data_IF_876760504417
#
_entry.id   IF_876760504417
#
_cell.length_a   1.000
_cell.length_b   1.000
_cell.length_c   1.000
_cell.angle_alpha   90.00
_cell.angle_beta   90.00
_cell.angle_gamma   90.00
#
_symmetry.space_group_name_H-M   'P 1'
#
loop_
_entity.id
_entity.type
_entity.pdbx_description
1 polymer ?
#
# COMPACT_ATOMS: atom_id res chain seq x y z
N UNK A 1 -8.47 -56.52 21.93
CA UNK A 1 -9.40 -56.14 22.24
C UNK A 1 -9.73 -54.98 23.11
N UNK A 2 -9.54 -53.87 22.59
CA UNK A 2 -10.02 -53.02 23.25
C UNK A 2 -9.56 -51.71 22.18
N UNK A 3 -10.71 -50.92 21.91
CA UNK A 3 -10.85 -49.63 20.96
C UNK A 3 -10.51 -48.45 21.35
N UNK A 4 -9.82 -47.39 20.86
CA UNK A 4 -10.25 -46.04 20.63
C UNK A 4 -9.94 -45.13 21.62
N UNK A 5 -9.25 -44.18 21.42
CA UNK A 5 -9.36 -42.85 20.68
C UNK A 5 -8.42 -41.20 21.06
N UNK A 6 -8.20 -41.02 19.61
CA UNK A 6 -7.76 -39.52 19.58
C UNK A 6 -8.41 -38.47 20.32
N UNK A 7 -7.42 -37.69 20.65
CA UNK A 7 -8.15 -36.56 20.82
C UNK A 7 -7.26 -35.40 20.91
N UNK A 8 -7.35 -34.46 19.98
CA UNK A 8 -6.44 -33.40 19.32
C UNK A 8 -6.28 -32.33 20.55
N UNK A 9 -5.06 -31.62 20.25
CA UNK A 9 -4.24 -30.68 21.31
C UNK A 9 -4.33 -29.44 20.49
N UNK A 10 -5.64 -28.57 20.08
CA UNK A 10 -5.17 -27.46 19.64
C UNK A 10 -4.49 -26.41 20.34
N UNK A 11 -3.76 -25.83 19.84
CA UNK A 11 -2.81 -24.43 20.35
C UNK A 11 -3.15 -23.77 19.83
N UNK A 12 -4.25 -22.89 20.64
CA UNK A 12 -4.66 -21.65 20.33
C UNK A 12 -3.49 -20.58 20.44
N UNK A 13 -3.14 -20.04 19.99
CA UNK A 13 -2.22 -19.10 19.47
C UNK A 13 -2.90 -17.70 19.92
N UNK A 14 -2.67 -17.32 21.09
CA UNK A 14 -3.53 -16.21 21.49
C UNK A 14 -2.91 -15.34 21.25
N UNK A 15 -3.19 -14.02 20.29
CA UNK A 15 -2.63 -12.92 19.96
C UNK A 15 -2.89 -11.42 21.85
N UNK A 16 -1.68 -11.88 22.21
CA UNK A 16 -2.28 -10.37 23.18
C UNK A 16 -1.88 -9.22 22.42
N UNK A 17 -3.42 -8.52 22.31
CA UNK A 17 -3.29 -6.67 22.33
C UNK A 17 -3.55 -6.58 23.31
N UNK A 18 -2.77 -5.95 24.28
CA UNK A 18 -3.42 -5.25 25.35
C UNK A 18 -2.94 -4.30 25.45
N UNK A 19 -3.37 -2.84 25.34
CA UNK A 19 -3.89 -1.69 25.94
C UNK A 19 -3.03 -0.60 26.31
N UNK A 20 -3.23 0.58 25.43
CA UNK A 20 -2.41 1.87 26.16
C UNK A 20 -2.03 3.02 25.22
N UNK A 21 -2.45 4.01 24.91
CA UNK A 21 -2.84 5.14 25.39
C UNK A 21 -3.34 6.49 25.19
N UNK A 22 -3.81 7.33 26.05
CA UNK A 22 -4.49 8.42 25.72
C UNK A 22 -4.16 9.52 24.64
N UNK A 23 -4.88 9.64 24.29
CA UNK A 23 -4.81 11.11 23.11
C UNK A 23 -3.98 12.57 23.81
N UNK A 24 -3.12 13.19 23.08
CA UNK A 24 -2.90 14.58 24.12
C UNK A 24 -3.68 15.56 22.97
N UNK A 25 -4.49 16.33 23.31
CA UNK A 25 -4.94 17.69 22.91
C UNK A 25 -4.37 18.10 21.81
N UNK A 26 -4.86 18.68 20.77
CA UNK A 26 -5.36 19.88 19.60
C UNK A 26 -4.67 20.86 20.58
N UNK A 27 -3.44 21.53 20.58
CA UNK A 27 -3.05 22.92 19.92
C UNK A 27 -1.65 22.84 20.49
N UNK A 28 -0.94 23.24 19.37
CA UNK A 28 0.17 23.47 18.66
C UNK A 28 0.94 23.13 17.47
N UNK A 29 0.96 24.59 16.40
CA UNK A 29 1.51 25.90 16.65
C UNK A 29 1.11 26.31 15.48
N UNK A 30 0.62 27.60 14.93
CA UNK A 30 0.75 28.81 13.91
C UNK A 30 2.38 28.75 14.21
N UNK A 31 3.21 28.90 12.65
CA UNK A 31 4.47 29.93 12.85
C UNK A 31 5.46 29.29 11.56
N UNK A 32 5.15 30.07 10.38
CA UNK A 32 6.51 29.97 9.70
C UNK A 32 5.79 29.82 8.09
N UNK A 33 5.46 30.72 7.51
CA UNK A 33 5.30 31.38 6.34
C UNK A 33 7.20 31.84 6.11
N UNK A 34 7.77 31.94 5.38
CA UNK A 34 8.85 32.30 4.99
C UNK A 34 10.24 31.51 4.87
N UNK A 35 10.49 30.10 4.56
CA UNK A 35 11.75 30.01 3.73
C UNK A 35 11.29 28.44 3.07
N UNK A 36 12.05 28.55 1.77
CA UNK A 36 12.75 27.08 0.97
C UNK A 36 12.33 26.05 0.64
N UNK A 37 12.22 25.71 -0.71
CA UNK A 37 11.69 24.67 -1.18
C UNK A 37 10.78 23.73 -0.97
N UNK A 38 9.78 22.79 -1.75
CA UNK A 38 9.28 22.07 -1.15
C UNK A 38 9.78 20.95 -1.48
N UNK A 39 10.72 20.41 -0.74
CA UNK A 39 11.24 18.88 -0.68
C UNK A 39 10.49 17.48 0.13
N UNK A 40 9.50 17.75 -0.96
CA UNK A 40 9.26 15.95 -0.42
C UNK A 40 9.65 15.08 -1.52
N UNK A 41 10.58 15.76 -2.41
CA UNK A 41 11.38 15.09 -3.47
C UNK A 41 12.67 14.35 -2.80
N UNK A 42 12.63 13.35 -2.12
CA UNK A 42 13.60 12.63 -1.48
C UNK A 42 15.23 11.75 -2.49
N UNK A 43 14.08 11.41 -3.73
CA UNK A 43 15.31 11.49 -4.99
C UNK A 43 14.70 12.12 -6.20
N UNK A 44 15.08 12.81 -7.25
CA UNK A 44 15.13 13.57 -8.26
C UNK A 44 13.94 12.45 -9.81
N UNK A 45 13.56 12.46 -9.90
CA UNK A 45 12.62 11.44 -11.06
C UNK A 45 13.71 11.05 -11.55
N UNK A 46 13.28 10.01 -11.93
CA UNK A 46 14.39 8.64 -12.53
C UNK A 46 13.52 7.63 -13.55
N UNK A 47 14.58 7.99 -14.27
CA UNK A 47 14.39 7.04 -15.84
C UNK A 47 13.11 5.72 -15.60
N UNK A 48 12.41 5.02 -16.05
CA UNK A 48 11.81 3.52 -15.68
C UNK A 48 12.40 2.95 -15.71
N UNK A 49 13.60 2.52 -16.70
CA UNK A 49 14.26 1.28 -16.87
C UNK A 49 15.24 1.20 -15.81
N UNK A 50 15.29 2.12 -14.64
CA UNK A 50 16.25 2.31 -13.82
C UNK A 50 15.79 1.46 -12.61
N UNK A 51 13.91 1.53 -12.51
CA UNK A 51 13.39 0.83 -11.54
C UNK A 51 13.98 -0.16 -11.07
N UNK A 52 14.40 -0.65 -9.94
CA UNK A 52 14.39 -1.86 -9.11
C UNK A 52 13.63 -3.15 -10.06
N UNK A 53 14.00 -4.35 -9.76
CA UNK A 53 13.30 -5.45 -10.36
C UNK A 53 13.70 -6.61 -9.18
N UNK A 54 14.26 -6.05 -8.03
CA UNK A 54 13.99 -6.88 -6.66
C UNK A 54 12.79 -6.66 -5.80
N UNK A 55 12.47 -5.38 -6.01
CA UNK A 55 11.32 -5.02 -5.02
C UNK A 55 10.16 -6.05 -5.37
N UNK A 56 9.09 -5.88 -4.29
CA UNK A 56 8.29 -6.55 -4.73
C UNK A 56 7.09 -5.67 -4.87
N UNK A 57 6.08 -5.66 -5.91
CA UNK A 57 5.23 -4.38 -6.43
C UNK A 57 3.93 -4.93 -6.48
N UNK A 58 3.08 -4.00 -5.70
CA UNK A 58 2.00 -4.17 -5.46
C UNK A 58 1.15 -2.95 -6.05
N UNK A 59 0.09 -3.10 -7.27
CA UNK A 59 0.13 -2.53 -7.92
C UNK A 59 -1.87 -2.18 -8.40
N UNK A 60 -1.66 -0.98 -8.55
CA UNK A 60 -2.90 -0.58 -8.20
C UNK A 60 -4.07 -0.83 -9.83
N UNK A 61 -5.31 -0.65 -10.30
CA UNK A 61 -5.54 -1.08 -10.93
C UNK A 61 -5.12 0.16 -12.26
N UNK A 62 -4.91 1.47 -12.29
CA UNK A 62 -4.80 2.00 -13.44
C UNK A 62 -3.39 1.89 -14.03
N UNK A 63 -2.65 1.15 -13.05
CA UNK A 63 -1.06 0.38 -13.67
C UNK A 63 -1.38 -0.71 -14.35
N UNK A 64 -2.09 -1.39 -14.21
CA UNK A 64 -2.66 -2.76 -14.77
C UNK A 64 -3.47 -2.36 -15.95
N UNK A 65 -4.24 -1.34 -16.01
CA UNK A 65 -4.76 -1.07 -17.07
C UNK A 65 -4.11 -0.56 -18.25
N UNK A 66 -3.20 0.37 -17.65
CA UNK A 66 -2.10 0.96 -18.40
C UNK A 66 -1.11 0.15 -19.05
N UNK A 67 -0.68 -1.05 -18.24
CA UNK A 67 -0.09 -2.12 -19.23
C UNK A 67 -0.97 -3.06 -20.13
N UNK A 68 -2.45 -3.37 -20.10
CA UNK A 68 -2.63 -3.45 -21.24
C UNK A 68 -2.87 -2.82 -22.58
N UNK A 69 -3.30 -1.53 -22.15
CA UNK A 69 -3.64 -0.48 -23.05
C UNK A 69 -2.45 -0.13 -23.62
N UNK A 70 -1.33 0.23 -23.45
CA UNK A 70 -0.49 0.68 -23.66
C UNK A 70 -0.44 2.02 -23.62
N UNK A 71 -0.97 2.52 -22.31
CA UNK A 71 -0.77 3.84 -22.54
C UNK A 71 -0.04 4.17 -21.35
N UNK A 72 0.98 3.88 -21.19
CA UNK A 72 2.21 4.53 -20.41
C UNK A 72 3.54 4.04 -21.00
N UNK A 73 3.67 4.83 -21.59
CA UNK A 73 5.72 4.49 -22.28
C UNK A 73 6.15 4.11 -21.01
N UNK A 74 7.09 3.29 -21.74
CA UNK A 74 8.31 2.40 -21.11
C UNK A 74 7.54 1.72 -20.25
N UNK A 75 6.04 1.59 -19.25
CA UNK A 75 5.78 0.64 -18.53
C UNK A 75 5.31 -0.63 -18.71
N UNK A 76 5.09 -1.34 -20.38
CA UNK A 76 4.89 -2.58 -20.58
C UNK A 76 6.30 -3.36 -20.86
N UNK A 77 7.23 -2.62 -21.39
CA UNK A 77 8.65 -2.77 -21.46
C UNK A 77 9.39 -3.56 -20.32
N UNK A 78 9.26 -2.22 -19.27
CA UNK A 78 9.43 -2.65 -17.76
C UNK A 78 8.77 -3.88 -16.90
N UNK A 79 7.25 -3.91 -17.71
CA UNK A 79 6.98 -5.22 -16.78
C UNK A 79 6.99 -6.33 -17.14
N UNK A 80 7.39 -6.22 -18.65
CA UNK A 80 7.52 -7.74 -19.65
C UNK A 80 9.11 -8.37 -19.10
N UNK A 81 9.82 -7.41 -18.87
CA UNK A 81 11.30 -7.54 -18.30
C UNK A 81 11.44 -8.28 -17.02
N UNK A 82 10.46 -7.33 -16.12
CA UNK A 82 10.41 -7.93 -14.94
C UNK A 82 9.58 -9.53 -14.52
N UNK A 83 8.65 -9.86 -15.56
CA UNK A 83 7.95 -10.87 -15.79
C UNK A 83 9.25 -12.31 -16.45
N UNK A 84 9.89 -11.45 -17.07
CA UNK A 84 10.72 -12.64 -17.78
C UNK A 84 11.56 -12.94 -16.86
N UNK A 85 12.14 -11.83 -15.76
CA UNK A 85 13.35 -12.47 -14.48
C UNK A 85 12.38 -13.16 -13.92
N UNK A 86 11.36 -13.82 -14.32
CA UNK A 86 10.85 -14.48 -13.08
C UNK A 86 9.61 -13.96 -11.95
N UNK A 87 9.75 -13.17 -12.24
CA UNK A 87 8.90 -12.13 -10.85
C UNK A 87 7.60 -11.75 -11.39
N UNK A 88 6.74 -11.26 -10.49
CA UNK A 88 5.23 -11.02 -10.67
C UNK A 88 4.86 -9.41 -9.78
N UNK A 89 3.78 -8.93 -10.37
CA UNK A 89 3.15 -7.89 -9.70
C UNK A 89 1.81 -8.33 -9.03
N UNK A 90 1.41 -7.87 -7.96
CA UNK A 90 0.73 -8.23 -6.89
C UNK A 90 -0.56 -7.31 -7.18
N UNK A 91 -1.97 -8.20 -7.28
CA UNK A 91 -2.89 -6.76 -7.08
C UNK A 91 -3.71 -7.16 -5.93
N UNK A 92 -3.95 -6.09 -4.89
CA UNK A 92 -4.71 -6.77 -4.07
C UNK A 92 -6.32 -6.42 -4.26
N UNK A 93 -6.92 -7.31 -3.29
CA UNK A 93 -8.70 -7.62 -3.31
C UNK A 93 -9.47 -6.63 -3.86
N UNK A 94 -9.38 -5.86 -3.34
CA UNK A 94 -10.07 -4.55 -4.29
C UNK A 94 -9.75 -3.89 -4.85
N UNK A 95 -8.41 -3.80 -5.52
CA UNK A 95 -7.83 -4.14 -7.08
C UNK A 95 -8.56 -4.96 -7.89
N UNK A 96 -8.34 -6.11 -7.44
CA UNK A 96 -8.64 -7.08 -7.86
C UNK A 96 -10.52 -7.26 -8.60
N UNK A 97 -10.82 -6.81 -7.33
CA UNK A 97 -12.66 -6.54 -7.68
C UNK A 97 -12.87 -5.75 -8.78
N UNK A 98 -12.13 -4.15 -8.46
CA UNK A 98 -12.29 -3.18 -9.81
C UNK A 98 -12.07 -3.54 -11.06
N UNK A 99 -11.32 -4.68 -10.96
CA UNK A 99 -10.47 -4.90 -12.66
C UNK A 99 -11.56 -6.33 -13.01
N UNK A 100 -12.30 -7.21 -12.43
CA UNK A 100 -13.00 -8.15 -12.64
C UNK A 100 -14.85 -7.09 -12.88
N UNK A 101 -15.00 -5.98 -12.07
CA UNK A 101 -16.22 -5.27 -12.34
C UNK A 101 -16.45 -4.57 -13.60
N UNK A 102 -15.32 -4.58 -14.40
CA UNK A 102 -14.85 -4.69 -16.33
C UNK A 102 -15.02 -5.56 -16.69
N UNK A 103 -15.45 -6.81 -16.53
CA UNK A 103 -15.18 -8.18 -17.24
C UNK A 103 -13.46 -8.04 -18.14
N UNK A 104 -13.02 -7.97 -16.99
CA UNK A 104 -11.41 -7.89 -17.75
C UNK A 104 -10.50 -9.70 -16.46
N UNK A 105 -10.07 -9.64 -17.51
CA UNK A 105 -8.88 -11.09 -16.64
C UNK A 105 -7.66 -10.33 -16.62
N UNK A 106 -7.33 -10.54 -15.38
CA UNK A 106 -5.77 -9.83 -14.94
C UNK A 106 -5.19 -10.21 -15.83
N UNK A 107 -3.83 -9.00 -16.61
CA UNK A 107 -2.55 -9.90 -17.01
C UNK A 107 -2.07 -10.31 -17.26
N UNK A 108 -1.36 -11.12 -17.94
CA UNK A 108 -0.62 -12.18 -17.70
C UNK A 108 1.34 -11.75 -16.68
N UNK A 109 1.62 -12.34 -14.99
CA UNK A 109 2.05 -11.96 -15.28
C UNK A 109 1.82 -10.54 -13.26
N UNK A 110 0.45 -10.26 -13.62
CA UNK A 110 -0.18 -9.86 -12.36
C UNK A 110 -1.43 -11.13 -11.45
N UNK A 111 -0.64 -11.62 -10.46
CA UNK A 111 -1.35 -11.67 -9.59
C UNK A 111 -1.90 -11.47 -8.74
N UNK A 112 -3.27 -12.03 -8.11
CA UNK A 112 -3.90 -11.79 -7.40
C UNK A 112 -3.39 -11.81 -5.96
N UNK A 113 -3.45 -11.21 -5.24
CA UNK A 113 -2.96 -10.96 -3.45
C UNK A 113 -3.34 -12.23 -2.83
N UNK A 114 -2.25 -13.46 -1.99
CA UNK A 114 -3.17 -14.13 -1.39
C UNK A 114 -2.36 -14.27 0.33
N UNK A 115 -3.25 -14.62 0.87
CA UNK A 115 -3.25 -14.72 2.37
C UNK A 115 -2.05 -15.96 2.77
N UNK A 116 -1.35 -16.05 3.65
CA UNK A 116 -1.21 -17.36 4.51
C UNK A 116 -1.65 -18.39 4.46
N UNK A 117 -1.63 -19.07 4.70
CA UNK A 117 -2.93 -20.19 4.96
C UNK A 117 -3.21 -20.11 6.91
N UNK A 118 -4.89 -19.82 6.96
CA UNK A 118 -5.11 -19.51 8.25
C UNK A 118 -5.44 -18.02 8.46
N UNK A 119 -4.35 -17.35 7.98
CA UNK A 119 -4.95 -16.07 7.80
C UNK A 119 -5.69 -14.93 7.25
N UNK A 120 -6.96 -14.29 8.21
CA UNK A 120 -7.90 -13.76 7.81
C UNK A 120 -8.01 -12.29 7.97
N UNK A 121 -8.27 -11.88 6.31
CA UNK A 121 -8.15 -10.34 5.98
C UNK A 121 -8.96 -9.65 7.44
N UNK A 122 -8.21 -8.99 7.48
CA UNK A 122 -8.93 -7.21 8.83
C UNK A 122 -10.08 -7.36 8.27
N UNK A 123 -11.40 -7.32 9.10
CA UNK A 123 -13.02 -7.04 8.59
C UNK A 123 -13.00 -5.62 8.23
N UNK A 124 -13.02 -5.72 7.21
CA UNK A 124 -13.59 -4.39 6.26
C UNK A 124 -13.84 -2.62 7.18
N UNK A 125 -14.51 -3.25 8.49
CA UNK A 125 -14.83 -2.57 9.12
C UNK A 125 -13.77 -1.50 10.03
N UNK A 126 -12.98 -2.48 10.13
CA UNK A 126 -11.25 -1.80 10.92
C UNK A 126 -10.67 -1.33 9.81
N UNK A 127 -10.97 -1.60 8.70
CA UNK A 127 -9.82 -0.85 7.41
C UNK A 127 -10.56 0.29 7.18
N UNK A 128 -12.09 0.33 7.23
CA UNK A 128 -12.95 1.86 7.17
C UNK A 128 -12.32 2.62 8.46
N UNK A 129 -12.26 2.30 9.39
CA UNK A 129 -12.12 3.10 10.63
C UNK A 129 -10.62 3.45 10.49
N UNK A 130 -9.29 2.81 9.67
CA UNK A 130 -8.46 3.69 9.85
C UNK A 130 -8.27 4.69 8.66
N UNK A 131 -9.02 4.36 7.55
CA UNK A 131 -9.32 4.90 6.36
C UNK A 131 -10.01 6.04 7.02
N UNK A 132 -10.75 6.46 7.37
CA UNK A 132 -11.58 7.49 7.92
C UNK A 132 -10.69 8.35 8.61
N UNK A 133 -9.75 7.95 10.04
CA UNK A 133 -8.97 8.51 10.60
C UNK A 133 -7.69 9.16 9.59
N UNK A 134 -7.83 8.67 8.59
CA UNK A 134 -6.46 9.01 7.95
C UNK A 134 -6.92 10.63 7.12
N UNK A 135 -8.21 10.43 6.61
CA UNK A 135 -9.39 11.49 5.98
C UNK A 135 -9.23 12.55 6.95
N UNK A 136 -9.42 12.38 8.37
CA UNK A 136 -9.57 13.41 9.14
C UNK A 136 -7.94 13.89 9.44
N UNK A 137 -6.92 13.22 9.73
CA UNK A 137 -5.68 13.69 9.88
C UNK A 137 -5.21 14.51 8.51
N UNK A 138 -5.56 14.28 7.66
CA UNK A 138 -4.89 15.25 6.26
C UNK A 138 -6.14 15.88 6.33
N UNK A 139 -6.54 16.58 6.90
CA UNK A 139 -7.80 17.85 6.75
C UNK A 139 -8.49 17.45 5.65
N UNK A 140 -8.49 15.80 5.03
CA UNK A 140 -9.76 16.27 3.58
C UNK A 140 -11.35 15.75 4.59
N UNK A 141 -11.52 15.89 5.27
CA UNK A 141 -13.04 16.10 5.79
C UNK A 141 -14.03 17.04 5.67
N UNK A 142 -13.06 18.01 4.98
CA UNK A 142 -14.03 19.45 4.36
C UNK A 142 -13.72 19.67 3.07
N UNK A 143 -13.08 18.57 2.09
CA UNK A 143 -13.27 18.19 0.94
C UNK A 143 -14.97 17.84 -0.18
N UNK A 144 -15.48 18.22 -0.98
CA UNK A 144 -16.60 17.76 -1.37
C UNK A 144 -16.46 16.51 -1.37
N UNK A 145 -17.95 16.03 -1.31
CA UNK A 145 -17.66 14.34 -0.90
C UNK A 145 -17.10 13.85 -1.92
N UNK A 146 -17.46 14.31 -3.19
CA UNK A 146 -16.87 13.30 -4.69
C UNK A 146 -15.52 13.09 -4.49
N UNK A 147 -14.53 14.71 -4.10
CA UNK A 147 -12.80 14.45 -4.07
C UNK A 147 -12.35 13.42 -2.85
N UNK A 148 -12.91 13.74 -1.83
CA UNK A 148 -13.20 12.38 -0.48
C UNK A 148 -13.04 11.26 -0.98
N UNK A 149 -14.28 11.10 -1.32
CA UNK A 149 -14.73 9.38 -2.23
C UNK A 149 -13.57 8.79 -3.12
N UNK A 150 -12.90 9.97 -4.24
CA UNK A 150 -11.82 9.76 -4.87
C UNK A 150 -10.17 9.14 -3.72
N UNK A 151 -10.03 10.48 -3.37
CA UNK A 151 -8.62 9.64 -1.99
C UNK A 151 -9.13 8.57 -1.45
N UNK A 152 -10.27 8.83 -0.96
CA UNK A 152 -10.93 7.31 0.00
C UNK A 152 -10.04 5.89 -0.74
N UNK A 153 -10.26 5.63 -1.92
CA UNK A 153 -10.12 4.99 -2.61
C UNK A 153 -8.64 4.01 -2.87
N UNK A 154 -8.11 5.65 -2.70
CA UNK A 154 -6.17 5.18 -2.52
C UNK A 154 -5.88 5.72 -1.21
N UNK A 155 -6.45 5.76 -0.64
CA UNK A 155 -6.31 5.55 0.86
C UNK A 155 -6.03 4.24 1.53
N UNK A 156 -7.40 3.09 0.92
CA UNK A 156 -7.62 2.16 1.40
C UNK A 156 -6.75 1.14 0.54
N UNK A 157 -6.30 1.19 -0.24
CA UNK A 157 -4.75 0.34 -0.80
C UNK A 157 -3.86 1.01 -0.52
N UNK A 158 -3.53 1.70 0.52
CA UNK A 158 -2.14 1.98 1.15
C UNK A 158 -2.59 0.92 2.55
N UNK A 159 -3.65 1.64 3.28
CA UNK A 159 -3.88 0.73 4.56
C UNK A 159 -3.97 -0.17 4.55
N UNK A 160 -4.52 -0.99 3.30
CA UNK A 160 -4.72 -2.65 3.00
C UNK A 160 -3.88 -3.28 2.71
N UNK A 161 -2.80 -2.61 2.10
CA UNK A 161 -1.14 -2.75 2.00
C UNK A 161 -0.11 -3.29 2.79
N UNK A 162 -0.40 -2.08 3.52
CA UNK A 162 0.28 -1.61 5.33
C UNK A 162 -0.05 -2.76 6.31
N UNK A 163 -1.59 -2.77 5.78
CA UNK A 163 -1.42 -4.22 6.73
C UNK A 163 -1.45 -5.65 6.43
N UNK A 164 -1.52 -6.19 5.32
CA UNK A 164 -1.76 -7.00 4.88
C UNK A 164 -0.33 -8.10 4.23
N UNK A 165 0.59 -6.93 4.00
CA UNK A 165 2.07 -7.31 3.80
C UNK A 165 2.55 -8.73 4.65
N UNK A 166 2.37 -8.49 5.86
CA UNK A 166 2.95 -9.60 6.69
C UNK A 166 2.34 -11.19 7.07
N UNK A 167 0.88 -10.81 6.53
CA UNK A 167 -0.33 -11.60 6.28
C UNK A 167 -0.14 -12.54 5.41
N UNK A 168 1.31 -12.00 4.33
CA UNK A 168 1.14 -12.30 2.64
C UNK A 168 1.37 -14.13 2.86
N UNK A 169 0.99 -14.48 1.49
CA UNK A 169 1.64 -15.96 1.41
C UNK A 169 2.84 -16.21 0.71
N UNK A 170 3.92 -16.61 1.94
CA UNK A 170 5.24 -15.98 1.75
C UNK A 170 5.82 -16.48 0.24
N UNK A 171 4.79 -17.33 -0.56
CA UNK A 171 5.72 -17.49 -1.87
C UNK A 171 5.48 -16.70 -2.89
N UNK A 172 4.27 -15.22 -2.65
CA UNK A 172 4.49 -13.82 -3.37
C UNK A 172 5.21 -12.59 -2.55
N UNK A 173 4.78 -12.89 -1.10
CA UNK A 173 5.79 -11.77 -0.01
C UNK A 173 6.61 -12.75 1.06
N UNK A 174 7.92 -13.12 0.84
CA UNK A 174 8.80 -13.35 1.80
C UNK A 174 9.12 -12.64 3.12
N UNK A 175 9.23 -12.99 4.62
CA UNK A 175 9.51 -12.48 5.91
C UNK A 175 10.79 -11.43 5.10
N UNK A 176 11.72 -11.92 4.43
CA UNK A 176 12.99 -10.94 4.07
C UNK A 176 13.07 -9.58 2.91
N UNK A 177 11.28 -9.68 2.44
CA UNK A 177 10.74 -8.57 1.59
C UNK A 177 10.48 -7.88 2.78
N UNK A 178 9.28 -8.10 3.55
CA UNK A 178 9.17 -6.90 4.38
C UNK A 178 10.24 -6.64 5.61
N UNK A 179 10.87 -7.29 5.80
CA UNK A 179 12.05 -7.02 6.69
C UNK A 179 13.29 -6.30 5.92
N UNK A 180 13.23 -6.19 4.79
CA UNK A 180 13.90 -5.56 4.21
C UNK A 180 13.81 -4.19 3.43
N UNK A 181 12.14 -3.91 3.53
CA UNK A 181 11.48 -2.92 2.74
C UNK A 181 11.27 -3.28 1.61
N UNK A 182 11.05 -4.33 1.00
CA UNK A 182 11.04 -4.42 -0.77
C UNK A 182 9.68 -4.32 -1.21
N UNK A 183 9.05 -4.31 -0.14
CA UNK A 183 7.14 -4.18 -0.77
C UNK A 183 6.95 -2.90 -1.30
N UNK A 184 6.92 -2.67 -2.53
CA UNK A 184 6.29 -0.97 -2.97
C UNK A 184 5.03 -1.21 -2.90
N UNK A 185 4.52 0.13 -3.11
CA UNK A 185 2.97 0.56 -3.59
C UNK A 185 3.65 0.87 -4.60
N UNK A 186 2.79 0.54 -6.20
CA UNK A 186 3.04 1.33 -7.30
C UNK A 186 1.61 2.30 -7.66
N UNK A 187 1.60 3.25 -8.47
CA UNK A 187 0.67 3.89 -8.79
C UNK A 187 0.69 4.89 -9.75
N UNK A 188 0.04 5.29 -10.77
CA UNK A 188 0.22 6.11 -11.38
C UNK A 188 -0.51 7.74 -11.18
N UNK A 189 -1.03 7.82 -9.83
CA UNK A 189 -1.87 8.92 -9.58
C UNK A 189 -1.20 9.84 -8.64
N UNK A 190 -0.34 10.54 -9.41
CA UNK A 190 0.44 11.77 -8.45
C UNK A 190 -0.55 12.85 -8.15
N UNK A 191 -1.22 13.03 -8.28
CA UNK A 191 -2.26 14.34 -7.38
C UNK A 191 -2.90 13.44 -6.10
N UNK A 192 -3.07 11.93 -6.50
CA UNK A 192 -3.36 11.80 -5.04
C UNK A 192 -2.53 11.33 -4.13
N UNK A 193 -1.24 10.80 -4.64
CA UNK A 193 0.22 10.63 -3.91
C UNK A 193 1.04 12.04 -3.61
N UNK A 194 0.80 12.60 -4.57
CA UNK A 194 1.08 14.26 -3.50
C UNK A 194 0.11 14.73 -2.57
N UNK A 195 -0.76 14.79 -2.41
CA UNK A 195 -1.69 14.91 -1.20
C UNK A 195 -1.76 14.21 -0.31
N UNK A 196 -1.33 13.20 0.35
CA UNK A 196 -1.21 12.08 0.95
C UNK A 196 0.48 12.34 1.35
N UNK A 197 1.26 12.01 0.60
CA UNK A 197 3.04 11.38 0.67
C UNK A 197 3.32 12.72 0.29
N UNK A 198 2.83 14.26 -0.01
CA UNK A 198 3.56 15.37 -0.70
C UNK A 198 4.48 16.21 0.33
N UNK A 199 4.43 16.27 1.67
CA UNK A 199 5.58 16.49 2.86
C UNK A 199 5.28 15.53 3.64
N UNK A 200 6.19 15.62 4.56
CA UNK A 200 7.52 14.56 5.73
C UNK A 200 5.92 14.73 6.53
N UNK A 201 5.73 15.79 6.88
CA UNK A 201 4.74 15.94 7.75
C UNK A 201 3.79 15.45 7.88
N UNK A 202 2.95 15.29 6.59
CA UNK A 202 1.94 14.65 6.33
C UNK A 202 2.02 13.25 6.45
N UNK A 203 2.98 12.53 5.76
CA UNK A 203 3.31 11.25 5.83
C UNK A 203 3.61 10.51 7.64
N UNK A 204 4.20 11.14 8.30
CA UNK A 204 4.79 11.22 9.51
C UNK A 204 2.66 11.27 10.36
N UNK A 205 1.87 12.10 9.93
CA UNK A 205 0.63 11.64 10.66
C UNK A 205 0.11 10.62 9.56
N UNK A 206 0.18 10.11 8.81
CA UNK A 206 -0.60 8.96 8.33
C UNK A 206 -0.04 8.03 9.13
N UNK A 207 1.36 7.45 8.93
CA UNK A 207 2.23 6.45 9.56
C UNK A 207 1.94 6.59 11.49
N UNK A 208 1.35 7.78 11.96
CA UNK A 208 1.15 7.69 13.57
C UNK A 208 -0.42 7.19 13.60
N UNK A 209 -0.93 7.60 12.31
CA UNK A 209 -2.54 7.13 12.70
C UNK A 209 -2.15 5.30 12.14
N UNK A 210 -1.62 5.14 11.16
CA UNK A 210 -1.82 3.40 10.90
C UNK A 210 -1.29 2.05 11.95
N UNK A 211 -0.41 3.23 12.67
CA UNK A 211 0.40 2.73 14.24
C UNK A 211 -0.30 2.52 15.14
N UNK A 212 -1.38 3.23 15.42
CA UNK A 212 -2.50 3.04 16.03
C UNK A 212 -3.83 2.51 16.15
N UNK A 213 -3.70 2.06 14.81
CA UNK A 213 -4.56 1.00 14.49
C UNK A 213 -3.54 -0.21 14.88
N UNK A 214 -2.63 -0.31 14.97
CA UNK A 214 -1.46 -2.09 14.90
C UNK A 214 -1.15 -2.39 14.00
N UNK A 215 -1.31 -1.20 12.68
CA UNK A 215 -0.64 -1.61 11.72
C UNK A 215 0.77 -1.65 11.64
N UNK A 216 1.77 -2.19 10.79
CA UNK A 216 3.40 -1.82 10.32
C UNK A 216 3.27 -0.17 10.20
N UNK A 217 4.55 0.22 9.94
CA UNK A 217 5.47 1.06 9.40
C UNK A 217 4.29 0.99 8.00
N UNK A 218 4.15 2.63 7.03
CA UNK A 218 4.13 2.71 6.15
C UNK A 218 4.76 2.19 5.16
N UNK A 219 4.14 2.07 3.94
CA UNK A 219 4.76 1.25 2.99
C UNK A 219 5.54 2.41 1.90
N UNK A 220 6.52 1.50 1.19
CA UNK A 220 7.20 2.87 0.21
C UNK A 220 5.94 2.55 -0.90
N UNK A 221 5.78 4.12 -1.03
CA UNK A 221 5.00 4.25 -2.18
C UNK A 221 5.64 4.99 -3.54
N UNK A 222 5.77 4.07 -4.71
CA UNK A 222 6.26 4.81 -6.15
C UNK A 222 5.07 5.37 -7.27
N UNK A 223 5.81 6.15 -7.67
CA UNK A 223 4.84 7.04 -9.06
C UNK A 223 5.46 6.25 -10.15
N UNK A 224 5.13 5.78 -11.30
CA UNK A 224 5.41 5.60 -12.11
C UNK A 224 4.66 6.79 -13.10
N UNK A 225 5.83 7.57 -13.68
CA UNK A 225 4.87 8.89 -14.31
C UNK A 225 4.68 8.64 -15.74
N UNK A 226 3.98 9.33 -16.60
CA UNK A 226 3.80 8.79 -18.44
C UNK A 226 4.99 9.46 -19.39
N UNK A 227 6.15 10.18 -18.32
CA UNK A 227 7.10 10.53 -19.10
C UNK A 227 8.41 9.59 -19.21
N UNK A 228 8.23 8.28 -18.96
CA UNK A 228 8.73 7.54 -18.33
C UNK A 228 9.89 7.62 -17.64
N UNK A 229 9.60 7.92 -16.52
CA UNK A 229 10.12 8.18 -15.17
C UNK A 229 9.71 7.66 -13.77
N UNK A 230 9.84 7.52 -12.91
CA UNK A 230 9.82 7.11 -11.73
C UNK A 230 10.10 7.73 -10.41
N UNK A 231 9.58 7.79 -9.34
CA UNK A 231 10.18 8.32 -7.77
C UNK A 231 9.20 7.69 -7.05
N UNK A 232 9.94 7.71 -5.89
CA UNK A 232 9.19 7.15 -4.44
C UNK A 232 8.91 8.50 -3.59
N UNK A 233 7.85 8.19 -3.43
CA UNK A 233 7.29 9.41 -2.05
C UNK A 233 7.70 8.30 -0.42
N UNK A 234 8.73 8.89 -0.18
CA UNK A 234 8.85 8.96 1.32
C UNK A 234 10.00 7.47 0.97
N UNK A 235 10.91 7.21 1.55
CA UNK A 235 12.32 6.30 2.12
C UNK A 235 12.60 6.78 3.49
N UNK A 236 11.78 6.41 4.51
CA UNK A 236 12.41 6.29 5.60
C UNK A 236 13.20 4.93 5.80
N UNK A 237 14.27 5.01 5.91
CA UNK A 237 15.60 3.38 5.44
C UNK A 237 15.74 3.93 6.93
#
# INVERSE_FOLDING_TARGET
MSCGRASAVARRVRCRLRTLWTVPGANAAAADAETGACVGVLYGSRPLPTMSHDDVYVVNSTLAIGYQKGDIAGWAPWVDEHIRLGKRLLMMPGTVDDFAAKDANLPAGFDAFRLRDGCTRPRQRDLSVACDDVVSALGFGHLEERRAKKFRKSIELFVETSCLQRLADPGQISDDDVEARRVVIVSQNFSHLKALFGSPVKTRWVEHVLQSHGFDRLVTVRLVARQQTWWDFYTAR
#
